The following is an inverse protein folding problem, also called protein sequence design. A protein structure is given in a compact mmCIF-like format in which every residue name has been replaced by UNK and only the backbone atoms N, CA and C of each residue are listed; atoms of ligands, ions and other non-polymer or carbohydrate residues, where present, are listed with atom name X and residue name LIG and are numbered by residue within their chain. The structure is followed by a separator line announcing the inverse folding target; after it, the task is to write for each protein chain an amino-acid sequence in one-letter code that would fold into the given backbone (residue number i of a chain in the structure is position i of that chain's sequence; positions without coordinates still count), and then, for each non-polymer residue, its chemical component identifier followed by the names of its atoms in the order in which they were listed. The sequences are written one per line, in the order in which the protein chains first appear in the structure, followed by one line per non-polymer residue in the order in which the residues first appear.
data_IF_350564900512
#
_entry.id   IF_350564900512
#
_cell.length_a   1.000
_cell.length_b   1.000
_cell.length_c   1.000
_cell.angle_alpha   90.00
_cell.angle_beta   90.00
_cell.angle_gamma   90.00
#
_symmetry.space_group_name_H-M   'P 1'
#
loop_
_entity.id
_entity.type
_entity.pdbx_description
1 polymer ?
#
# COMPACT_ATOMS: atom_id res chain seq x y z
N UNK A 1 -9.50 11.87 -9.46
CA UNK A 1 -8.50 12.61 -8.85
C UNK A 1 -7.08 11.76 -9.59
N UNK A 2 -6.24 12.67 -9.75
CA UNK A 2 -5.14 12.60 -10.77
C UNK A 2 -4.20 11.76 -9.68
N UNK A 3 -3.42 11.13 -10.34
CA UNK A 3 -1.94 9.68 -9.89
C UNK A 3 -1.30 10.57 -8.79
N UNK A 4 -1.04 11.82 -8.97
CA UNK A 4 -0.11 12.25 -7.88
C UNK A 4 -0.54 12.97 -6.81
N UNK A 5 -2.39 13.11 -6.62
CA UNK A 5 -3.14 13.29 -5.59
C UNK A 5 -3.27 11.91 -4.94
N UNK A 6 -3.64 10.60 -6.04
CA UNK A 6 -3.78 9.25 -5.19
C UNK A 6 -2.69 8.65 -4.57
N UNK A 7 -1.30 9.33 -5.15
CA UNK A 7 0.04 9.07 -4.38
C UNK A 7 0.05 9.51 -2.98
N UNK A 8 -0.34 10.90 -2.78
CA UNK A 8 -0.05 11.71 -1.72
C UNK A 8 -1.25 11.13 -0.56
N UNK A 9 -2.24 10.62 -1.05
CA UNK A 9 -3.40 10.48 -0.32
C UNK A 9 -3.07 8.76 0.38
N UNK A 10 -2.33 8.09 -0.47
CA UNK A 10 -2.31 6.51 -0.23
C UNK A 10 -0.71 6.86 1.02
N UNK A 11 -0.13 7.14 0.22
CA UNK A 11 1.34 8.04 1.40
C UNK A 11 1.01 7.95 2.73
N UNK A 12 -0.01 9.19 2.89
CA UNK A 12 -0.34 9.66 4.43
C UNK A 12 -1.03 8.45 5.35
N UNK A 13 -1.95 7.45 4.59
CA UNK A 13 -2.45 5.87 4.80
C UNK A 13 -1.34 5.18 5.78
N UNK A 14 -0.31 5.33 4.58
CA UNK A 14 0.72 4.46 4.78
C UNK A 14 1.76 4.80 5.95
N UNK A 15 1.77 6.24 5.95
CA UNK A 15 2.73 6.97 7.07
C UNK A 15 1.66 6.88 8.34
N UNK A 16 0.69 6.97 8.40
CA UNK A 16 -0.16 6.55 9.63
C UNK A 16 -0.54 5.42 10.53
N UNK A 17 -0.18 4.29 9.26
CA UNK A 17 -0.17 3.00 9.88
C UNK A 17 0.95 2.43 10.15
N UNK A 18 2.18 3.02 9.31
CA UNK A 18 3.99 2.38 9.78
C UNK A 18 3.76 2.81 11.01
N UNK A 19 3.39 4.10 11.78
CA UNK A 19 3.69 4.90 12.84
C UNK A 19 2.77 4.69 13.95
N UNK A 20 2.20 3.37 13.61
CA UNK A 20 0.47 3.21 14.54
C UNK A 20 0.17 4.47 14.83
N UNK A 21 -0.28 5.17 14.21
CA UNK A 21 -1.27 6.43 14.40
C UNK A 21 -2.78 5.97 14.05
N UNK A 22 -3.31 5.32 13.02
CA UNK A 22 -4.46 4.29 12.85
C UNK A 22 -3.72 3.04 12.82
N UNK A 23 -5.22 2.09 12.89
CA UNK A 23 -4.96 0.66 13.04
C UNK A 23 -5.09 -0.03 11.78
N UNK A 24 -4.87 -0.98 10.79
CA UNK A 24 -5.45 -1.47 10.33
C UNK A 24 -7.30 -0.92 9.55
N UNK A 25 -7.79 -1.62 10.13
CA UNK A 25 -9.23 -1.44 10.52
C UNK A 25 -9.77 0.15 9.82
N UNK A 26 -9.00 0.98 10.52
CA UNK A 26 -9.28 2.33 10.59
C UNK A 26 -8.68 3.21 9.02
N UNK A 27 -7.21 2.29 8.61
CA UNK A 27 -6.55 2.53 7.16
C UNK A 27 -7.66 2.07 6.15
N UNK A 28 -8.40 1.09 5.97
CA UNK A 28 -9.51 0.48 4.89
C UNK A 28 -11.05 1.19 5.16
N UNK A 29 -10.92 1.50 6.09
CA UNK A 29 -12.03 2.77 6.47
C UNK A 29 -12.11 3.87 5.56
N UNK A 30 -10.59 4.49 6.09
CA UNK A 30 -10.54 5.85 4.97
C UNK A 30 -10.07 5.73 3.98
N UNK A 31 -9.42 4.53 3.21
CA UNK A 31 -9.55 3.83 2.28
C UNK A 31 -11.05 3.83 1.22
N UNK A 32 -11.57 3.39 1.95
CA UNK A 32 -12.98 2.94 1.10
C UNK A 32 -14.25 4.14 1.36
N UNK A 33 -14.18 4.92 2.73
CA UNK A 33 -14.71 5.83 2.21
C UNK A 33 -14.49 7.12 1.62
N UNK A 34 -13.23 7.02 0.84
CA UNK A 34 -13.35 7.72 -0.16
C UNK A 34 -13.47 7.49 -2.07
N UNK A 35 -15.03 7.71 -2.24
CA UNK A 35 -15.70 7.36 -3.39
C UNK A 35 -14.81 7.43 -4.89
N UNK A 36 -14.55 8.79 -4.40
CA UNK A 36 -13.67 9.19 -6.15
C UNK A 36 -12.14 8.72 -6.29
N UNK A 37 -11.64 8.54 -5.35
CA UNK A 37 -10.56 7.02 -4.98
C UNK A 37 -10.91 5.73 -6.00
N UNK A 38 -11.80 5.20 -5.16
CA UNK A 38 -12.57 3.80 -5.80
C UNK A 38 -12.53 4.20 -6.81
N UNK A 39 -13.56 4.85 -7.83
CA UNK A 39 -13.94 4.76 -9.20
C UNK A 39 -12.79 4.66 -9.70
N UNK A 40 -11.72 6.04 -9.28
CA UNK A 40 -9.95 6.20 -10.22
C UNK A 40 -9.19 4.91 -9.83
N UNK A 41 -9.45 4.29 -8.83
CA UNK A 41 -8.51 3.00 -8.99
C UNK A 41 -9.03 1.63 -9.68
N UNK A 42 -10.41 1.80 -9.74
CA UNK A 42 -11.07 0.66 -10.07
C UNK A 42 -11.47 0.82 -11.65
N UNK A 43 -12.31 2.02 -11.51
CA UNK A 43 -12.20 2.07 -13.32
C UNK A 43 -11.71 2.60 -14.43
N UNK A 44 -10.88 3.49 -13.73
CA UNK A 44 -9.64 4.09 -14.49
C UNK A 44 -8.22 3.56 -14.47
N UNK A 45 -7.53 3.79 -15.67
CA UNK A 45 -6.19 2.86 -15.64
C UNK A 45 -5.50 3.75 -14.71
N UNK A 46 -4.87 3.15 -13.54
CA UNK A 46 -3.94 3.85 -12.97
C UNK A 46 -2.50 3.40 -12.92
N UNK A 47 -1.75 3.71 -12.52
CA UNK A 47 -0.43 3.21 -12.18
C UNK A 47 -0.25 1.97 -11.53
N UNK A 48 0.49 1.08 -12.11
CA UNK A 48 0.21 -0.58 -11.49
C UNK A 48 1.16 -0.43 -9.38
N UNK A 49 1.60 0.80 -9.34
CA UNK A 49 2.21 1.23 -7.48
C UNK A 49 0.93 1.27 -6.98
N UNK A 50 -0.01 2.48 -7.75
CA UNK A 50 -0.74 3.08 -6.82
C UNK A 50 -1.82 1.63 -6.93
N UNK A 51 -2.03 0.86 -7.91
CA UNK A 51 -3.26 0.08 -8.03
C UNK A 51 -2.70 -0.89 -6.44
N UNK A 52 -1.88 -1.77 -6.78
CA UNK A 52 -0.99 -2.71 -5.77
C UNK A 52 -1.40 -2.13 -4.42
N UNK A 53 -0.89 -0.59 -4.50
CA UNK A 53 -0.87 0.17 -2.95
C UNK A 53 -2.35 -0.22 -2.49
N UNK A 54 -3.21 0.01 -3.43
CA UNK A 54 -4.77 0.45 -3.05
C UNK A 54 -5.36 -1.18 -2.80
N UNK A 55 -4.56 -1.78 -3.10
CA UNK A 55 -4.98 -3.61 -3.19
C UNK A 55 -4.91 -4.02 -1.59
N UNK A 56 -3.51 -3.71 -1.63
CA UNK A 56 -2.52 -3.87 -0.44
C UNK A 56 -3.42 -3.50 0.92
N UNK A 57 -3.69 -2.20 0.85
CA UNK A 57 -4.01 -1.88 1.93
C UNK A 57 -5.76 -2.45 2.16
N UNK A 58 -6.24 -2.63 1.13
CA UNK A 58 -7.65 -3.16 1.02
C UNK A 58 -7.92 -5.00 1.93
N UNK A 59 -6.66 -5.67 1.84
CA UNK A 59 -6.39 -6.40 2.76
C UNK A 59 -5.53 -6.86 3.78
N UNK A 60 -4.94 -5.87 4.39
CA UNK A 60 -4.44 -5.92 5.78
C UNK A 60 -4.90 -7.15 6.66
N UNK A 61 -6.43 -6.67 6.54
CA UNK A 61 -7.15 -7.95 8.05
C UNK A 61 -6.88 -9.48 7.09
N UNK A 62 -6.72 -9.55 5.77
CA UNK A 62 -7.22 -10.87 5.16
C UNK A 62 -5.73 -11.50 4.97
N UNK A 63 -4.37 -10.70 4.67
CA UNK A 63 -3.20 -10.87 4.55
C UNK A 63 -2.16 -10.58 5.55
N UNK A 64 -1.12 -11.22 5.90
CA UNK A 64 -0.18 -10.68 6.76
C UNK A 64 0.93 -9.90 6.06
N UNK A 65 0.34 -8.54 5.91
CA UNK A 65 1.02 -7.35 5.14
C UNK A 65 1.97 -6.77 6.17
N UNK A 66 3.29 -7.00 5.69
CA UNK A 66 4.09 -6.84 6.57
C UNK A 66 4.64 -5.64 7.05
N UNK A 67 5.77 -5.07 7.76
CA UNK A 67 5.74 -3.63 8.08
C UNK A 67 6.87 -3.31 7.06
N UNK A 68 7.65 -4.34 6.58
CA UNK A 68 8.45 -4.24 5.47
C UNK A 68 7.95 -3.68 4.15
N UNK A 69 6.57 -4.26 3.83
CA UNK A 69 5.84 -4.02 2.85
C UNK A 69 5.68 -2.61 2.56
N UNK A 70 4.58 -2.59 3.81
CA UNK A 70 4.20 -0.51 4.40
C UNK A 70 5.17 0.21 3.90
N UNK A 71 6.47 -0.23 4.56
CA UNK A 71 7.92 1.07 3.95
C UNK A 71 8.04 0.67 2.75
N UNK A 72 8.21 0.11 2.38
CA UNK A 72 8.69 -0.83 0.63
C UNK A 72 7.15 0.58 0.05
N UNK A 73 6.26 0.91 -0.06
CA UNK A 73 5.19 1.82 -0.74
C UNK A 73 5.61 2.73 -0.17
N UNK A 74 6.17 3.08 1.01
CA UNK A 74 6.19 4.41 1.35
C UNK A 74 7.36 5.41 0.78
N UNK A 75 8.55 4.67 0.61
CA UNK A 75 10.00 4.53 0.02
C UNK A 75 9.74 5.04 -1.57
N UNK A 76 8.55 4.16 -2.17
CA UNK A 76 8.27 4.36 -3.47
C UNK A 76 7.36 5.46 -3.91
N UNK A 77 6.62 6.39 -3.03
CA UNK A 77 5.84 7.45 -2.89
C UNK A 77 6.31 8.36 -2.67
N UNK A 78 7.91 8.41 -1.55
CA UNK A 78 8.53 9.66 -1.60
C UNK A 78 9.44 9.70 -3.21
N UNK A 79 9.46 8.85 -3.73
CA UNK A 79 10.46 8.89 -4.88
C UNK A 79 12.05 8.60 -4.23
N UNK A 80 12.12 7.90 -3.33
CA UNK A 80 13.20 7.31 -2.72
C UNK A 80 13.74 6.21 -3.29
N UNK A 81 12.87 5.61 -3.92
CA UNK A 81 12.74 4.43 -4.90
C UNK A 81 12.20 3.98 -5.98
N UNK A 82 12.38 3.39 -6.89
CA UNK A 82 11.49 2.68 -7.87
C UNK A 82 10.68 1.77 -7.41
N UNK A 83 9.32 1.96 -7.86
CA UNK A 83 8.52 0.71 -7.63
C UNK A 83 8.74 -0.75 -8.59
N UNK A 84 8.98 -1.59 -7.87
CA UNK A 84 9.85 -3.28 -9.07
C UNK A 84 9.31 -4.11 -8.00
N UNK A 85 8.00 -4.39 -8.59
CA UNK A 85 7.04 -5.94 -8.41
C UNK A 85 7.77 -7.42 -7.95
N UNK A 86 8.91 -7.42 -8.71
CA UNK A 86 9.46 -8.63 -8.53
C UNK A 86 10.43 -8.11 -7.13
N UNK A 87 11.27 -7.41 -7.36
CA UNK A 87 11.67 -6.64 -5.84
C UNK A 87 10.57 -7.13 -4.46
N UNK A 88 9.75 -6.78 -4.70
CA UNK A 88 8.94 -6.53 -3.79
C UNK A 88 8.36 -8.05 -2.90
N UNK A 89 8.04 -9.08 -4.38
CA UNK A 89 7.70 -10.13 -4.04
C UNK A 89 9.02 -11.18 -3.65
N UNK A 90 10.22 -10.95 -4.26
CA UNK A 90 11.31 -11.17 -3.50
C UNK A 90 11.98 -11.05 -1.87
N UNK A 91 11.37 -10.09 -1.36
CA UNK A 91 11.80 -9.60 0.04
C UNK A 91 10.51 -10.06 0.62
N UNK A 92 9.56 -10.07 -0.14
CA UNK A 92 8.13 -11.06 1.13
C UNK A 92 8.31 -12.53 1.30
N UNK A 93 8.76 -13.34 0.01
CA UNK A 93 8.95 -14.84 0.04
C UNK A 93 10.44 -15.02 1.01
N UNK A 94 11.33 -14.26 1.12
CA UNK A 94 11.91 -14.98 1.99
C UNK A 94 11.94 -14.36 3.71
N UNK A 95 10.87 -13.48 3.60
CA UNK A 95 10.74 -13.02 5.16
C UNK A 95 9.75 -14.37 5.32
N UNK A 96 9.18 -14.88 4.88
CA UNK A 96 8.09 -16.35 5.04
C UNK A 96 9.00 -17.16 5.08
N UNK A 97 9.74 -17.45 4.57
CA UNK A 97 10.42 -19.00 4.96
C UNK A 97 11.83 -18.79 6.30
N UNK A 98 11.95 -17.63 6.91
CA UNK A 98 12.59 -17.44 8.07
C UNK A 98 11.36 -17.45 9.30
N UNK A 99 10.28 -17.15 9.19
CA UNK A 99 9.68 -17.35 10.42
C UNK A 99 9.25 -19.16 10.41
N UNK A 100 9.54 -19.87 9.38
CA UNK A 100 9.19 -21.20 9.26
C UNK A 100 10.33 -22.24 10.52
N UNK A 101 11.73 -21.60 10.49
CA UNK A 101 12.86 -21.90 11.00
C UNK A 101 12.84 -21.74 12.30
#
# INVERSE_FOLDING_TARGET
MIETEIRRYLLNILEKLYNNEISKNRAIDILTQNEKLVEQVIQNEVSFDISDCYFMIRHLLEENISENEIKYFIECFRDEREYNLHEKNIRLNIIKEEKLK
#
